data_IF_393713875366
#
_entry.id   IF_393713875366
#
_cell.length_a   1.000
_cell.length_b   1.000
_cell.length_c   1.000
_cell.angle_alpha   90.00
_cell.angle_beta   90.00
_cell.angle_gamma   90.00
#
_symmetry.space_group_name_H-M   'P 1'
#
loop_
_entity.id
_entity.type
_entity.pdbx_description
1 polymer ?
#
# COMPACT_ATOMS: atom_id res chain seq x y z
N UNK A 1 -6.04 -14.59 15.86
CA UNK A 1 -4.51 -13.94 14.76
C UNK A 1 -5.20 -13.51 13.41
N UNK A 2 -6.06 -14.07 13.10
CA UNK A 2 -7.36 -13.10 11.98
C UNK A 2 -7.09 -11.69 11.62
N UNK A 3 -7.74 -11.30 13.02
CA UNK A 3 -8.01 -9.65 13.08
C UNK A 3 -7.37 -8.41 13.45
N UNK A 4 -5.90 -9.49 13.75
CA UNK A 4 -4.81 -8.58 13.50
C UNK A 4 -3.71 -8.32 12.39
N UNK A 5 -4.42 -9.42 11.71
CA UNK A 5 -3.60 -9.34 10.15
C UNK A 5 -4.55 -8.78 9.28
N UNK A 6 -5.50 -8.67 9.93
CA UNK A 6 -6.80 -7.89 8.87
C UNK A 6 -6.19 -6.47 9.19
N UNK A 7 -6.20 -6.06 10.75
CA UNK A 7 -6.09 -4.70 10.89
C UNK A 7 -4.92 -4.20 9.96
N UNK A 8 -3.48 -5.33 10.28
CA UNK A 8 -2.40 -4.24 9.65
C UNK A 8 -2.68 -4.50 7.79
N UNK A 9 -3.31 -5.41 7.34
CA UNK A 9 -3.35 -5.04 5.96
C UNK A 9 -4.39 -3.69 5.59
N UNK A 10 -5.82 -3.52 6.59
CA UNK A 10 -6.11 -2.37 5.96
C UNK A 10 -5.00 -0.91 6.61
N UNK A 11 -3.84 -1.28 7.53
CA UNK A 11 -3.12 0.17 8.14
C UNK A 11 -2.29 0.15 6.73
N UNK A 12 -1.46 -0.81 6.06
CA UNK A 12 -0.58 -0.87 4.83
C UNK A 12 -1.56 0.11 3.41
N UNK A 13 -2.71 -0.22 3.33
CA UNK A 13 -3.43 -0.18 2.47
C UNK A 13 -3.82 1.57 2.68
N UNK A 14 -4.03 1.83 3.92
CA UNK A 14 -4.30 3.58 4.03
C UNK A 14 -2.94 4.29 4.10
N UNK A 15 -1.62 3.47 4.50
CA UNK A 15 -0.25 4.54 4.45
C UNK A 15 -0.24 4.24 2.54
N UNK A 16 -0.54 3.55 2.28
CA UNK A 16 -0.11 3.78 0.75
C UNK A 16 -1.01 4.79 -0.03
N UNK A 17 -1.86 4.79 0.50
CA UNK A 17 -3.01 6.18 0.06
C UNK A 17 -2.69 7.14 0.31
N UNK A 18 -2.27 7.25 1.33
CA UNK A 18 -1.41 8.56 1.74
C UNK A 18 -0.32 9.10 1.10
N UNK A 19 0.68 7.84 0.95
CA UNK A 19 1.77 8.18 0.32
C UNK A 19 1.80 8.64 -0.91
N UNK A 20 0.82 8.06 -2.06
CA UNK A 20 0.07 8.19 -3.21
C UNK A 20 -0.31 9.95 -3.28
N UNK A 21 -1.27 10.41 -2.76
CA UNK A 21 -1.91 11.09 -2.50
C UNK A 21 -0.65 12.25 -2.11
N UNK A 22 0.44 12.68 -1.10
CA UNK A 22 1.51 12.90 -1.00
C UNK A 22 2.28 12.83 -2.32
N UNK A 23 2.51 12.32 -2.48
CA UNK A 23 3.26 12.00 -4.06
C UNK A 23 2.49 13.27 -5.15
N UNK A 24 1.26 13.26 -5.35
CA UNK A 24 0.05 13.42 -6.18
C UNK A 24 0.41 15.16 -5.94
N UNK A 25 0.31 15.24 -4.48
CA UNK A 25 0.20 16.88 -4.04
C UNK A 25 1.94 17.53 -4.62
N UNK A 26 3.15 16.59 -3.85
CA UNK A 26 4.44 17.19 -4.59
C UNK A 26 4.71 17.08 -5.63
N UNK A 27 4.69 16.37 -6.61
CA UNK A 27 4.70 16.40 -8.13
C UNK A 27 3.90 16.38 -9.03
N UNK A 28 2.83 16.18 -8.35
CA UNK A 28 1.41 16.60 -9.53
C UNK A 28 1.04 14.86 -9.81
N UNK A 29 0.23 14.80 -10.78
CA UNK A 29 -0.45 13.33 -11.28
C UNK A 29 0.62 12.68 -11.93
N UNK A 30 1.86 13.57 -12.82
CA UNK A 30 2.84 12.80 -13.11
C UNK A 30 3.61 11.63 -12.79
N UNK A 31 3.83 11.84 -11.32
CA UNK A 31 4.82 10.87 -10.43
C UNK A 31 3.42 9.73 -10.25
N UNK A 32 2.68 9.44 -10.89
CA UNK A 32 1.94 8.30 -10.90
C UNK A 32 1.95 7.29 -11.56
N UNK A 33 3.02 8.12 -13.28
CA UNK A 33 3.72 7.73 -14.29
C UNK A 33 4.98 7.27 -13.94
N UNK A 34 5.45 7.90 -13.30
CA UNK A 34 7.08 7.85 -13.15
C UNK A 34 7.13 6.58 -11.99
N UNK A 35 7.20 5.22 -12.17
CA UNK A 35 7.93 4.38 -11.23
C UNK A 35 9.14 4.71 -10.45
N UNK A 36 10.05 5.54 -11.39
CA UNK A 36 11.38 6.12 -11.12
C UNK A 36 11.58 6.95 -9.67
N UNK A 37 10.28 7.17 -9.61
CA UNK A 37 10.18 8.21 -8.26
C UNK A 37 10.13 7.28 -7.00
N UNK A 38 10.92 7.67 -6.19
CA UNK A 38 10.57 7.25 -4.56
C UNK A 38 9.78 7.34 -4.06
N UNK A 39 8.92 8.22 -4.16
CA UNK A 39 7.21 7.99 -3.77
C UNK A 39 5.95 6.98 -4.16
N UNK A 40 6.97 7.21 -5.80
CA UNK A 40 5.51 5.79 -6.46
C UNK A 40 6.59 4.60 -5.64
N UNK A 41 7.61 3.91 -5.77
CA UNK A 41 8.10 2.74 -5.76
C UNK A 41 7.82 2.67 -4.28
N UNK A 42 7.93 3.66 -3.40
CA UNK A 42 7.53 3.06 -1.77
C UNK A 42 5.59 2.55 -1.76
N UNK A 43 5.17 3.35 -2.51
CA UNK A 43 3.64 3.46 -2.46
C UNK A 43 3.63 1.64 -3.19
N UNK A 44 3.99 1.36 -4.38
CA UNK A 44 3.94 -0.09 -4.79
C UNK A 44 4.48 -0.90 -3.57
N UNK A 45 5.28 -0.65 -3.22
CA UNK A 45 6.28 -2.09 -2.15
C UNK A 45 5.37 -2.02 -1.00
N UNK A 46 4.36 -0.72 -0.96
CA UNK A 46 3.45 -1.09 0.61
C UNK A 46 1.98 -1.42 0.19
N UNK A 47 1.69 -1.52 -1.32
CA UNK A 47 0.30 -1.98 -2.17
C UNK A 47 0.99 -3.49 -1.87
N UNK A 48 1.98 -4.00 -2.36
CA UNK A 48 2.36 -5.20 -2.78
C UNK A 48 2.62 -6.14 -1.34
N UNK A 49 2.57 -5.51 0.10
CA UNK A 49 2.65 -5.66 1.07
C UNK A 49 1.44 -5.96 1.51
N UNK A 50 0.62 -5.03 1.40
CA UNK A 50 -0.59 -5.47 1.78
C UNK A 50 -1.77 -6.31 0.80
N UNK A 51 -1.00 -6.69 -0.03
CA UNK A 51 -1.59 -7.68 -1.29
C UNK A 51 -1.19 -9.22 -0.25
N UNK A 52 0.20 -9.48 0.25
CA UNK A 52 0.50 -9.89 1.03
C UNK A 52 -0.22 -10.59 1.99
N UNK A 53 -0.32 -9.70 2.70
CA UNK A 53 -1.05 -9.44 4.08
C UNK A 53 -2.15 -9.93 4.03
N UNK A 54 -2.59 -9.65 2.80
CA UNK A 54 -4.69 -9.77 2.96
C UNK A 54 -4.51 -10.83 2.57
N UNK A 55 -3.77 -11.31 1.39
CA UNK A 55 -3.86 -13.22 1.02
C UNK A 55 -4.03 -14.00 1.83
N UNK A 56 -2.27 -13.79 3.04
CA UNK A 56 -1.87 -14.49 3.97
C UNK A 56 -3.43 -14.45 5.24
N UNK A 57 -4.43 -13.42 5.24
CA UNK A 57 -5.80 -12.95 6.05
C UNK A 57 -6.65 -13.99 5.20
N UNK A 58 -6.67 -14.37 4.32
CA UNK A 58 -7.95 -14.51 3.58
C UNK A 58 -7.48 -16.12 3.93
N UNK A 59 -6.40 -16.61 3.57
CA UNK A 59 -5.84 -18.06 3.65
C UNK A 59 -5.76 -18.89 5.36
N UNK A 60 -5.93 -17.74 6.42
CA UNK A 60 -5.99 -18.05 8.19
C UNK A 60 -7.27 -18.13 8.09
N UNK A 61 -8.61 -17.04 7.57
CA UNK A 61 -9.29 -16.94 7.93
C UNK A 61 -10.16 -17.77 7.34
N UNK A 62 -10.19 -19.06 6.64
CA UNK A 62 -10.39 -20.08 6.21
C UNK A 62 -10.61 -21.59 7.54
#
# INVERSE_FOLDING_TARGET
MEQIVFLSAMLMLGMTFVLTIAAILSNGLKVLFDLTSNYMRLAVFCFAIYIISFSAYLVIAK
#
